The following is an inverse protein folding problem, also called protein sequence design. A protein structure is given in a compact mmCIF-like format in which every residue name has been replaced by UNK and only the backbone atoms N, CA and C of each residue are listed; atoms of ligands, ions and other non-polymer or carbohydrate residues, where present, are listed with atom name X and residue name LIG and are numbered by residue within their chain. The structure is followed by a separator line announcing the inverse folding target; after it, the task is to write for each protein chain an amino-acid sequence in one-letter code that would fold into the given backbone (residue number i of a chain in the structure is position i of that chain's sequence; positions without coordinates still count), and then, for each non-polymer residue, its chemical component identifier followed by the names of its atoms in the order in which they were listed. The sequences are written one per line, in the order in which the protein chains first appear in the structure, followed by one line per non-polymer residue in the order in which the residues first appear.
data_IF_607432659947
#
_entry.id   IF_607432659947
#
_cell.length_a   1.000
_cell.length_b   1.000
_cell.length_c   1.000
_cell.angle_alpha   90.00
_cell.angle_beta   90.00
_cell.angle_gamma   90.00
#
_symmetry.space_group_name_H-M   'P 1'
#
loop_
_entity.id
_entity.type
_entity.pdbx_description
1 polymer ?
#
# COMPACT_ATOMS: atom_id res chain seq x y z
N UNK A 1 15.04 2.15 -18.20
CA UNK A 1 14.54 2.18 -17.12
C UNK A 1 14.38 3.82 -16.52
N UNK A 2 13.21 3.92 -15.86
CA UNK A 2 12.79 4.65 -15.72
C UNK A 2 13.71 5.28 -14.18
N UNK A 3 14.26 6.40 -13.67
CA UNK A 3 15.52 6.85 -12.84
C UNK A 3 14.64 7.38 -11.56
N UNK A 4 14.79 6.71 -10.68
CA UNK A 4 14.24 7.06 -9.42
C UNK A 4 15.27 8.63 -9.02
N UNK A 5 14.93 9.65 -8.50
CA UNK A 5 15.32 10.63 -8.15
C UNK A 5 15.27 11.32 -6.95
N UNK A 6 14.00 11.37 -6.26
CA UNK A 6 13.83 12.14 -5.15
C UNK A 6 12.51 11.42 -4.59
N UNK A 7 12.45 11.51 -3.12
CA UNK A 7 11.03 11.51 -2.59
C UNK A 7 10.90 12.40 -1.89
N UNK A 8 9.91 12.92 -1.24
CA UNK A 8 9.39 13.71 -0.04
C UNK A 8 7.92 13.04 0.76
N UNK A 9 8.12 12.94 1.65
CA UNK A 9 6.67 13.23 1.94
C UNK A 9 6.19 14.07 3.22
N UNK A 10 5.00 14.18 2.77
CA UNK A 10 4.66 15.81 3.67
C UNK A 10 3.17 15.15 4.78
N UNK A 11 3.53 15.44 5.99
CA UNK A 11 2.83 15.27 6.92
C UNK A 11 1.38 16.35 6.75
N UNK A 12 0.90 16.59 5.57
CA UNK A 12 -0.43 16.93 5.30
C UNK A 12 -1.88 15.99 5.96
N UNK A 13 -2.89 16.22 5.77
CA UNK A 13 -4.31 15.91 6.26
C UNK A 13 -3.92 14.56 4.86
N UNK A 14 -3.79 14.76 3.92
CA UNK A 14 -3.74 13.38 2.86
C UNK A 14 -2.59 12.56 3.33
N UNK A 15 -1.24 12.39 3.63
CA UNK A 15 -0.07 12.48 4.22
C UNK A 15 0.52 12.14 2.61
N UNK A 16 0.19 13.20 2.06
CA UNK A 16 1.18 13.28 0.07
C UNK A 16 2.26 12.39 0.43
N UNK A 17 2.76 11.60 -0.19
CA UNK A 17 3.89 10.66 -0.59
C UNK A 17 4.77 11.14 -2.82
N UNK A 18 5.46 11.86 -2.93
CA UNK A 18 5.18 12.66 -3.76
C UNK A 18 7.06 11.88 -4.40
N UNK A 19 7.07 11.18 -5.45
CA UNK A 19 8.23 10.30 -5.96
C UNK A 19 8.69 11.07 -7.33
N UNK A 20 9.73 11.66 -7.93
CA UNK A 20 10.08 12.13 -9.28
C UNK A 20 11.13 11.20 -10.14
N UNK A 21 11.02 11.06 -11.02
CA UNK A 21 11.46 9.94 -11.74
C UNK A 21 11.73 10.93 -12.73
N UNK A 22 12.88 10.31 -13.69
CA UNK A 22 13.48 10.68 -15.31
C UNK A 22 12.98 9.74 -16.05
N UNK A 23 12.26 10.64 -17.24
CA UNK A 23 12.03 9.46 -18.24
C UNK A 23 12.87 10.04 -19.96
N UNK A 24 14.16 8.85 -19.82
CA UNK A 24 14.44 9.34 -20.75
C UNK A 24 14.53 9.57 -22.36
N UNK A 25 14.72 10.27 -23.37
CA UNK A 25 14.58 10.56 -24.48
C UNK A 25 14.68 9.13 -25.36
N UNK A 26 15.72 8.17 -24.84
CA UNK A 26 15.92 6.74 -25.62
C UNK A 26 14.97 6.47 -25.29
N UNK A 27 14.06 6.31 -24.32
CA UNK A 27 12.95 5.37 -24.75
C UNK A 27 11.99 6.02 -24.93
N UNK A 28 11.89 7.39 -25.15
CA UNK A 28 10.40 7.92 -25.91
C UNK A 28 10.74 7.52 -27.60
N UNK A 29 11.34 8.43 -27.83
CA UNK A 29 12.25 8.33 -29.29
C UNK A 29 12.87 7.14 -29.61
N UNK A 30 13.26 5.94 -28.72
CA UNK A 30 13.48 4.30 -29.06
C UNK A 30 12.27 3.82 -29.28
N UNK A 31 12.81 2.20 -29.68
CA UNK A 31 12.07 1.24 -30.08
C UNK A 31 11.56 0.01 -28.78
N UNK A 32 11.63 0.75 -27.98
CA UNK A 32 11.26 0.20 -26.69
C UNK A 32 9.50 0.58 -26.04
N UNK A 33 9.19 -0.15 -26.13
CA UNK A 33 7.43 -0.09 -26.04
C UNK A 33 6.97 0.07 -24.64
N UNK A 34 7.69 -0.16 -23.55
CA UNK A 34 7.91 -0.03 -21.70
C UNK A 34 9.08 0.24 -21.16
N UNK A 35 8.57 1.27 -20.71
CA UNK A 35 9.75 2.05 -19.57
C UNK A 35 9.03 1.32 -18.26
N UNK A 36 10.20 0.89 -17.67
CA UNK A 36 9.45 0.33 -15.84
C UNK A 36 10.61 1.34 -15.05
N UNK A 37 9.88 1.74 -13.67
CA UNK A 37 10.85 2.34 -12.94
C UNK A 37 11.60 0.55 -11.99
N UNK A 38 12.80 0.78 -10.89
CA UNK A 38 12.59 -0.35 -9.82
C UNK A 38 11.56 0.08 -8.76
N UNK A 39 11.71 -1.01 -8.43
CA UNK A 39 10.60 -1.05 -7.24
C UNK A 39 11.25 -0.12 -5.99
N UNK A 40 9.99 0.81 -5.56
CA UNK A 40 10.17 2.31 -4.82
C UNK A 40 9.32 1.57 -3.23
N UNK A 41 9.14 2.00 -2.62
CA UNK A 41 8.48 1.99 -1.42
C UNK A 41 8.07 3.28 -0.86
N UNK A 42 6.46 2.78 -0.85
CA UNK A 42 5.53 3.72 -0.08
C UNK A 42 4.60 3.12 1.52
N UNK A 43 5.20 4.03 2.62
CA UNK A 43 4.92 3.30 3.71
C UNK A 43 5.13 1.84 3.41
N UNK A 44 6.14 1.87 2.92
CA UNK A 44 7.12 0.06 3.23
C UNK A 44 6.37 -0.57 2.06
N UNK A 45 5.50 -0.42 1.55
CA UNK A 45 4.42 -0.95 0.43
C UNK A 45 5.43 -1.16 -0.91
N UNK A 46 5.71 -2.01 -1.56
CA UNK A 46 6.27 -2.15 -2.97
C UNK A 46 5.54 -1.80 -3.80
N UNK A 47 5.94 -0.58 -4.83
CA UNK A 47 5.56 0.20 -6.07
C UNK A 47 6.40 -0.09 -7.25
N UNK A 48 5.60 0.00 -8.51
CA UNK A 48 6.17 0.22 -9.93
C UNK A 48 5.65 0.97 -10.66
N UNK A 49 6.51 2.16 -11.04
CA UNK A 49 5.83 2.80 -12.07
C UNK A 49 5.99 2.69 -13.69
N UNK A 50 4.93 2.16 -14.22
CA UNK A 50 5.19 1.54 -15.45
C UNK A 50 4.51 2.20 -16.29
N UNK A 51 5.47 2.60 -17.75
CA UNK A 51 5.01 3.70 -19.16
C UNK A 51 4.98 2.70 -20.08
N UNK A 52 4.09 2.60 -21.19
CA UNK A 52 3.86 2.04 -22.06
C UNK A 52 3.11 2.89 -23.54
N UNK A 53 3.92 2.50 -24.87
CA UNK A 53 3.86 3.30 -25.53
C UNK A 53 2.29 2.27 -26.35
N UNK A 54 1.34 3.12 -26.94
CA UNK A 54 0.44 2.26 -27.63
C UNK A 54 0.11 2.93 -28.91
N UNK A 55 1.02 3.28 -29.66
CA UNK A 55 1.25 3.78 -31.20
C UNK A 55 1.81 5.24 -30.51
N UNK A 56 0.93 6.38 -31.45
CA UNK A 56 1.29 7.81 -30.75
C UNK A 56 1.01 8.20 -29.26
N UNK A 57 0.90 7.20 -28.12
CA UNK A 57 -0.10 7.38 -27.00
C UNK A 57 1.08 6.74 -25.96
N UNK A 58 1.15 7.13 -25.20
CA UNK A 58 1.55 6.93 -24.02
C UNK A 58 0.56 6.73 -22.79
N UNK A 59 0.99 5.61 -22.30
CA UNK A 59 -0.35 5.07 -20.60
C UNK A 59 0.99 5.40 -19.80
N UNK A 60 -0.09 5.37 -18.57
CA UNK A 60 0.75 5.46 -17.79
C UNK A 60 0.39 4.36 -16.13
N UNK A 61 0.96 3.54 -15.86
CA UNK A 61 0.20 2.58 -14.47
C UNK A 61 1.04 2.38 -12.93
N UNK A 62 0.56 2.55 -12.19
CA UNK A 62 0.75 2.24 -10.71
C UNK A 62 0.95 0.56 -10.95
N UNK A 63 1.74 -0.03 -10.70
CA UNK A 63 1.87 -1.56 -9.97
C UNK A 63 2.07 -1.63 -8.83
N UNK A 64 1.21 -2.41 -8.15
CA UNK A 64 1.86 -2.88 -6.48
C UNK A 64 1.74 -4.61 -6.37
N UNK A 65 3.22 -4.51 -6.29
CA UNK A 65 3.52 -5.88 -6.51
C UNK A 65 4.10 -6.68 -4.83
N UNK A 66 2.78 -7.00 -4.14
CA UNK A 66 2.98 -7.75 -2.60
C UNK A 66 3.03 -8.91 -3.08
N UNK A 67 2.74 -9.91 -2.49
CA UNK A 67 3.40 -11.45 -2.59
C UNK A 67 1.65 -11.89 -1.51
N UNK A 68 1.31 -11.08 -1.02
CA UNK A 68 0.08 -11.54 0.30
C UNK A 68 -1.01 -10.52 -0.12
N UNK A 69 -1.15 -10.49 -1.62
CA UNK A 69 -2.70 -9.33 -2.34
C UNK A 69 -4.21 -10.03 -1.55
N UNK A 70 -4.32 -11.53 -1.57
CA UNK A 70 -5.42 -12.19 -0.98
C UNK A 70 -6.00 -11.74 0.55
N UNK A 71 -5.45 -11.26 1.77
CA UNK A 71 -5.77 -10.73 2.66
C UNK A 71 -5.46 -9.12 2.82
N UNK A 72 -5.10 -8.78 2.08
CA UNK A 72 -5.02 -6.83 2.45
C UNK A 72 -5.43 -6.39 1.13
N UNK A 73 -6.17 -5.30 1.37
CA UNK A 73 -7.02 -4.37 0.52
C UNK A 73 -6.52 -3.02 0.68
N UNK A 74 -6.03 -2.60 -0.10
CA UNK A 74 -5.05 -1.19 0.14
C UNK A 74 -6.26 -0.06 -1.21
N UNK A 75 -6.47 1.37 -0.57
CA UNK A 75 -6.82 2.25 -1.08
C UNK A 75 -6.00 3.91 -1.03
N UNK A 76 -5.67 4.38 -2.06
CA UNK A 76 -4.82 5.14 -2.33
C UNK A 76 -5.31 6.28 -3.54
N UNK A 77 -5.40 7.52 -3.45
CA UNK A 77 -5.18 8.55 -4.58
C UNK A 77 -4.28 8.68 -5.44
N UNK A 78 -4.18 8.47 -6.62
CA UNK A 78 -2.77 8.55 -7.34
C UNK A 78 -2.81 9.90 -8.12
N UNK A 79 -1.61 10.55 -8.91
CA UNK A 79 -1.30 11.66 -9.31
C UNK A 79 -0.37 11.16 -9.95
N UNK A 80 -0.45 11.17 -12.07
CA UNK A 80 0.64 10.99 -12.63
C UNK A 80 0.96 12.59 -13.09
N UNK A 81 2.29 13.38 -12.90
CA UNK A 81 2.43 14.93 -13.65
C UNK A 81 3.69 14.51 -14.40
N UNK A 82 3.53 14.73 -15.86
CA UNK A 82 5.27 14.80 -16.84
C UNK A 82 5.12 16.61 -16.66
N UNK A 83 5.90 17.04 -16.00
CA UNK A 83 6.61 18.56 -15.86
C UNK A 83 6.96 19.26 -17.01
N UNK A 84 6.51 20.07 -17.64
CA UNK A 84 6.82 21.14 -18.39
C UNK A 84 7.98 22.15 -17.90
N UNK A 85 9.34 22.30 -18.36
CA UNK A 85 10.10 22.84 -17.87
C UNK A 85 9.84 24.72 -18.40
N UNK A 86 9.26 24.93 -19.41
CA UNK A 86 9.07 26.34 -19.89
C UNK A 86 7.63 26.78 -18.43
N UNK A 87 6.26 26.52 -18.47
CA UNK A 87 5.48 26.65 -17.76
C UNK A 87 4.90 25.42 -17.03
N UNK A 88 4.48 25.79 -15.78
CA UNK A 88 3.68 24.71 -14.82
C UNK A 88 2.27 24.35 -15.23
N UNK A 89 1.45 25.02 -15.62
CA UNK A 89 0.32 25.41 -16.70
C UNK A 89 0.60 24.36 -17.19
N UNK A 90 1.43 24.35 -18.35
CA UNK A 90 1.60 23.14 -19.43
C UNK A 90 1.93 21.99 -18.82
N UNK A 91 2.17 21.27 -17.89
CA UNK A 91 2.33 20.27 -17.36
C UNK A 91 1.07 18.85 -17.90
N UNK A 92 1.18 18.14 -18.29
CA UNK A 92 0.60 16.95 -18.76
C UNK A 92 0.30 16.35 -17.33
N UNK A 93 -0.91 16.34 -17.21
CA UNK A 93 -1.24 14.99 -15.39
C UNK A 93 -2.54 14.76 -15.66
N UNK A 94 -2.65 13.35 -14.87
CA UNK A 94 -4.03 13.15 -14.36
C UNK A 94 -4.18 12.83 -13.18
N UNK A 95 -4.99 12.21 -12.51
CA UNK A 95 -5.71 12.12 -11.13
C UNK A 95 -6.47 11.02 -11.07
N UNK A 96 -6.15 9.59 -10.59
CA UNK A 96 -7.51 8.95 -10.32
C UNK A 96 -7.40 8.37 -8.85
N UNK A 97 -8.69 9.01 -8.36
CA UNK A 97 -8.84 8.55 -6.60
C UNK A 97 -9.69 7.30 -6.50
N UNK A 98 -9.49 6.79 -4.88
CA UNK A 98 -9.59 5.79 -4.50
C UNK A 98 -9.36 4.65 -4.96
N UNK A 99 -8.32 4.15 -5.69
CA UNK A 99 -7.53 3.70 -6.75
C UNK A 99 -7.35 1.98 -5.44
N UNK A 100 -8.50 1.08 -5.97
CA UNK A 100 -8.48 -0.11 -5.01
C UNK A 100 -7.25 -1.03 -5.32
N UNK A 101 -6.24 -1.33 -4.87
CA UNK A 101 -5.88 -2.76 -4.83
C UNK A 101 -6.07 -3.81 -3.94
N UNK A 102 -6.50 -4.67 -4.93
CA UNK A 102 -6.55 -6.47 -3.98
C UNK A 102 -6.29 -7.52 -5.08
N UNK A 103 -6.28 -8.57 -4.39
CA UNK A 103 -6.02 -9.94 -5.47
C UNK A 103 -6.29 -9.85 -6.89
N UNK A 104 -7.32 -9.11 -7.13
CA UNK A 104 -7.52 -9.12 -8.83
C UNK A 104 -7.13 -7.77 -9.21
N UNK A 105 -7.06 -6.97 -8.83
CA UNK A 105 -6.59 -5.63 -9.32
C UNK A 105 -5.49 -5.38 -8.29
N UNK A 106 -4.39 -5.30 -8.99
CA UNK A 106 -2.99 -5.10 -8.83
C UNK A 106 -2.12 -3.43 -9.51
N UNK A 107 -2.98 -3.05 -10.68
CA UNK A 107 -3.13 -1.97 -11.86
C UNK A 107 -3.89 -1.22 -11.25
N UNK A 108 -3.29 0.48 -11.44
CA UNK A 108 -3.92 1.72 -11.56
C UNK A 108 -3.22 2.52 -12.65
N UNK A 109 -3.97 3.09 -12.87
CA UNK A 109 -3.48 4.39 -14.12
C UNK A 109 -4.52 4.71 -15.45
N UNK A 110 -3.62 5.19 -16.58
CA UNK A 110 -4.28 5.82 -17.15
C UNK A 110 -3.61 5.19 -18.62
N UNK A 111 -4.71 4.76 -19.48
CA UNK A 111 -4.87 4.62 -20.83
C UNK A 111 -4.73 6.14 -21.69
N UNK A 112 -4.01 6.21 -22.93
CA UNK A 112 -4.04 7.32 -23.55
C UNK A 112 -3.50 8.23 -22.82
N UNK A 113 -2.60 8.83 -21.71
CA UNK A 113 -2.55 9.88 -20.81
C UNK A 113 -2.14 11.11 -21.56
N UNK A 114 -1.16 10.55 -22.54
CA UNK A 114 -0.87 11.64 -23.96
C UNK A 114 -0.44 11.23 -24.67
N UNK A 115 -0.27 12.41 -26.04
CA UNK A 115 0.33 12.15 -26.56
C UNK A 115 2.16 12.58 -26.76
N UNK A 116 2.99 11.38 -27.49
CA UNK A 116 4.15 10.92 -27.67
C UNK A 116 4.95 12.21 -28.31
N UNK A 117 4.33 12.74 -29.04
CA UNK A 117 4.64 13.66 -30.17
C UNK A 117 4.81 14.62 -29.39
N UNK A 118 3.75 15.24 -28.33
CA UNK A 118 3.63 16.27 -27.56
C UNK A 118 4.80 16.13 -26.76
N UNK A 119 5.48 15.42 -25.72
CA UNK A 119 6.17 15.25 -25.03
C UNK A 119 7.29 15.18 -25.55
N UNK A 120 7.66 14.52 -26.65
CA UNK A 120 9.29 15.24 -27.90
C UNK A 120 9.12 16.84 -28.00
N UNK A 121 8.32 17.87 -27.30
CA UNK A 121 8.85 19.26 -27.87
C UNK A 121 9.92 19.48 -26.93
N UNK A 122 10.31 20.75 -27.10
CA UNK A 122 11.68 21.62 -26.46
C UNK A 122 11.04 21.79 -24.82
N UNK A 123 9.36 21.85 -24.72
CA UNK A 123 9.07 22.25 -23.64
C UNK A 123 9.12 21.38 -22.83
N UNK A 124 9.23 20.00 -22.83
CA UNK A 124 8.99 18.89 -22.07
C UNK A 124 10.77 18.55 -21.26
N UNK A 125 11.26 18.45 -22.56
CA UNK A 125 12.49 17.92 -22.61
C UNK A 125 13.97 18.70 -22.14
N UNK A 126 14.87 18.09 -20.70
CA UNK A 126 16.03 18.59 -20.92
C UNK A 126 17.29 19.06 -22.12
N UNK A 127 18.28 19.76 -21.33
CA UNK A 127 19.00 19.41 -22.46
C UNK A 127 19.46 17.87 -22.56
N UNK A 128 19.23 16.89 -22.17
CA UNK A 128 19.91 15.68 -22.13
C UNK A 128 18.68 14.81 -22.94
N UNK A 129 17.44 15.37 -23.35
CA UNK A 129 16.35 15.15 -23.67
C UNK A 129 15.26 14.51 -22.76
N UNK A 130 15.44 14.75 -21.19
CA UNK A 130 14.92 14.01 -20.42
C UNK A 130 13.77 14.33 -20.04
N UNK A 131 12.58 13.65 -19.39
CA UNK A 131 11.69 14.26 -19.10
C UNK A 131 11.20 14.05 -17.99
N UNK A 132 10.69 14.74 -16.71
CA UNK A 132 10.72 15.16 -15.38
C UNK A 132 9.27 14.62 -14.98
N UNK A 133 9.14 13.38 -14.64
CA UNK A 133 8.22 12.89 -13.80
C UNK A 133 7.83 13.30 -12.36
N UNK A 134 6.37 13.17 -12.01
CA UNK A 134 6.12 13.23 -10.65
C UNK A 134 5.00 12.24 -10.35
N UNK A 135 4.95 11.38 -9.74
CA UNK A 135 4.10 10.45 -9.06
C UNK A 135 3.81 10.73 -7.50
N UNK A 136 2.28 10.95 -7.15
CA UNK A 136 2.11 11.87 -6.06
C UNK A 136 0.49 10.72 -5.55
N UNK A 137 1.59 9.83 -4.33
CA UNK A 137 0.64 9.38 -4.04
C UNK A 137 -0.37 9.48 -2.37
N UNK A 138 -1.65 9.79 -2.29
CA UNK A 138 -1.98 10.03 -1.14
C UNK A 138 -3.18 9.32 -0.72
N UNK A 139 -3.73 9.45 0.63
CA UNK A 139 -4.48 8.82 1.02
C UNK A 139 -4.81 7.20 1.44
N UNK A 140 -2.97 6.77 1.35
CA UNK A 140 -2.65 5.85 1.37
C UNK A 140 -3.38 5.01 2.77
N UNK A 141 -3.81 3.71 2.64
CA UNK A 141 -4.78 3.22 3.69
C UNK A 141 -4.31 1.49 2.82
N UNK A 142 -4.21 0.81 4.11
CA UNK A 142 -4.12 -0.74 3.77
C UNK A 142 -4.66 -1.32 5.10
N UNK A 143 -5.48 -2.12 4.60
CA UNK A 143 -6.92 -2.91 5.35
C UNK A 143 -6.66 -4.31 5.66
N UNK A 144 -5.92 -4.63 6.18
CA UNK A 144 -6.19 -6.19 6.49
C UNK A 144 -7.38 -6.59 6.95
N UNK A 145 -8.24 -7.93 6.36
CA UNK A 145 -9.42 -8.76 6.25
C UNK A 145 -9.21 -9.63 6.39
N UNK A 146 -9.94 -10.72 7.58
CA UNK A 146 -10.15 -11.82 7.89
C UNK A 146 -11.30 -11.91 8.58
N UNK A 147 -12.02 -13.46 8.28
CA UNK A 147 -12.75 -13.91 9.06
C UNK A 147 -12.58 -14.56 10.21
N UNK A 148 -12.82 -15.06 11.34
CA UNK A 148 -12.25 -15.86 12.14
C UNK A 148 -13.31 -16.33 13.36
N UNK A 149 -13.49 -17.71 13.16
CA UNK A 149 -14.46 -18.23 14.05
C UNK A 149 -14.54 -18.46 15.63
N UNK A 150 -14.87 -17.85 16.30
CA UNK A 150 -14.84 -18.04 17.88
C UNK A 150 -15.26 -19.36 18.17
N UNK A 151 -14.39 -20.24 19.14
CA UNK A 151 -15.22 -21.13 19.84
C UNK A 151 -15.97 -21.12 20.56
N UNK A 152 -17.35 -22.11 20.60
CA UNK A 152 -18.37 -21.71 20.93
C UNK A 152 -18.24 -21.50 22.61
N UNK A 153 -17.84 -22.28 23.27
CA UNK A 153 -17.09 -22.41 24.67
C UNK A 153 -16.75 -20.79 25.06
N UNK A 154 -16.15 -20.17 24.13
CA UNK A 154 -15.86 -18.68 24.40
C UNK A 154 -17.14 -17.59 24.75
N UNK A 155 -17.89 -17.84 23.80
CA UNK A 155 -19.35 -17.44 23.60
C UNK A 155 -20.52 -17.40 24.37
N UNK A 156 -20.43 -18.92 25.04
CA UNK A 156 -21.55 -19.32 25.70
C UNK A 156 -21.11 -19.84 26.93
N UNK A 157 -21.90 -18.54 28.16
CA UNK A 157 -21.96 -18.61 29.24
C UNK A 157 -22.47 -19.81 30.05
N UNK A 158 -22.78 -20.91 29.58
CA UNK A 158 -23.02 -22.10 30.11
C UNK A 158 -21.71 -23.39 29.95
N UNK A 159 -20.67 -23.04 29.48
CA UNK A 159 -19.53 -23.92 29.45
C UNK A 159 -18.13 -22.84 29.83
N UNK A 160 -18.60 -22.10 30.33
CA UNK A 160 -17.10 -21.35 31.21
C UNK A 160 -16.77 -21.62 32.83
N UNK A 161 -17.74 -22.61 33.14
CA UNK A 161 -17.20 -23.23 34.43
C UNK A 161 -16.95 -24.41 34.33
N UNK A 162 -16.26 -25.52 33.03
CA UNK A 162 -15.71 -26.05 32.45
C UNK A 162 -14.37 -25.73 32.41
N UNK A 163 -14.12 -24.68 32.26
CA UNK A 163 -12.59 -23.78 31.87
C UNK A 163 -11.63 -23.79 33.34
N UNK A 164 -12.16 -23.16 34.18
CA UNK A 164 -11.96 -23.14 36.02
C UNK A 164 -11.84 -24.68 36.48
N UNK A 165 -11.81 -25.84 36.18
CA UNK A 165 -12.44 -27.07 37.17
C UNK A 165 -10.82 -27.81 36.64
N UNK A 166 -9.82 -27.43 36.27
CA UNK A 166 -8.73 -28.04 36.28
C UNK A 166 -7.26 -27.36 37.25
N UNK A 167 -7.16 -27.89 37.64
CA UNK A 167 -6.62 -27.74 39.14
C UNK A 167 -4.86 -27.19 39.23
N UNK A 168 -4.83 -26.28 38.46
CA UNK A 168 -3.78 -25.66 38.28
C UNK A 168 -3.74 -24.24 37.40
N UNK A 169 -3.43 -23.58 38.59
CA UNK A 169 -4.00 -22.10 38.31
C UNK A 169 -2.72 -21.68 37.15
N UNK A 170 -3.91 -21.28 35.55
CA UNK A 170 -3.29 -20.15 35.25
C UNK A 170 -4.88 -20.18 34.37
N UNK A 171 -5.44 -19.10 34.36
CA UNK A 171 -6.92 -18.59 33.05
C UNK A 171 -6.56 -18.94 32.03
N UNK A 172 -7.23 -19.39 31.10
CA UNK A 172 -6.84 -19.54 29.36
C UNK A 172 -6.93 -18.55 29.01
N UNK A 173 -5.52 -17.75 29.17
CA UNK A 173 -4.98 -16.84 28.27
C UNK A 173 -5.35 -17.66 27.35
N UNK A 174 -6.12 -17.66 26.15
CA UNK A 174 -6.87 -18.24 24.77
C UNK A 174 -6.94 -17.40 24.14
N UNK A 175 -5.37 -17.26 23.45
CA UNK A 175 -4.75 -16.04 22.66
C UNK A 175 -5.60 -16.77 21.26
N UNK A 176 -6.21 -16.12 20.65
CA UNK A 176 -6.65 -16.51 19.45
C UNK A 176 -5.80 -15.90 18.53
N UNK A 177 -5.63 -16.31 17.53
CA UNK A 177 -4.02 -15.65 16.48
C UNK A 177 -5.00 -15.91 14.98
N UNK A 178 -5.28 -15.03 14.14
CA UNK A 178 -5.74 -14.98 12.89
C UNK A 178 -4.51 -15.44 12.39
N UNK A 179 -4.68 -16.06 10.77
CA UNK A 179 -4.10 -16.66 10.00
C UNK A 179 -3.21 -14.98 9.43
N UNK A 180 -2.03 -15.67 9.46
CA UNK A 180 -0.76 -14.71 9.01
C UNK A 180 -1.08 -13.51 7.77
N UNK A 181 -0.57 -12.39 7.97
CA UNK A 181 -0.45 -11.25 6.96
C UNK A 181 1.15 -10.64 7.02
N UNK A 182 1.17 -10.42 5.94
CA UNK A 182 2.95 -9.91 5.69
C UNK A 182 2.41 -8.33 5.06
N UNK A 183 3.07 -7.27 6.07
CA UNK A 183 2.77 -5.97 5.99
C UNK A 183 4.92 -5.66 6.49
N UNK A 184 4.70 -4.72 5.27
CA UNK A 184 5.89 -3.92 5.24
C UNK A 184 7.46 -5.60 5.57
N UNK A 185 7.15 -6.06 4.60
CA UNK A 185 8.38 -7.17 5.08
C UNK A 185 8.77 -7.85 6.04
N UNK A 186 7.33 -8.13 7.35
CA UNK A 186 7.26 -8.33 8.52
C UNK A 186 5.99 -9.35 8.13
N UNK A 187 6.41 -10.29 9.35
CA UNK A 187 5.15 -11.37 9.42
C UNK A 187 4.28 -10.92 10.37
N UNK A 188 2.82 -10.48 10.72
CA UNK A 188 1.95 -10.47 11.24
C UNK A 188 0.72 -10.92 11.56
N UNK A 189 0.80 -10.95 12.82
CA UNK A 189 -1.00 -11.47 12.94
C UNK A 189 -1.87 -10.84 14.20
N UNK A 190 -3.02 -10.91 14.04
CA UNK A 190 -3.81 -9.94 15.00
C UNK A 190 -4.30 -10.91 16.10
N UNK A 191 -3.80 -10.91 16.92
CA UNK A 191 -4.58 -11.16 18.28
C UNK A 191 -5.23 -11.50 19.48
N UNK A 192 -6.08 -11.85 19.33
CA UNK A 192 -7.29 -11.61 20.10
C UNK A 192 -7.63 -12.72 21.65
N UNK A 193 -7.67 -11.96 22.39
CA UNK A 193 -7.54 -12.64 23.82
C UNK A 193 -8.57 -12.07 24.19
N UNK A 194 -9.61 -13.05 24.98
CA UNK A 194 -10.77 -13.18 25.89
C UNK A 194 -10.57 -12.38 27.52
N UNK A 195 -10.64 -11.20 27.98
CA UNK A 195 -10.96 -10.99 29.15
C UNK A 195 -12.27 -11.13 30.07
N UNK A 196 -11.97 -12.16 30.89
CA UNK A 196 -13.01 -12.42 32.12
C UNK A 196 -13.71 -11.23 33.09
N UNK A 197 -14.67 -11.32 33.11
CA UNK A 197 -15.11 -9.96 33.94
C UNK A 197 -15.20 -10.83 35.27
N UNK A 198 -15.14 -10.25 36.85
CA UNK A 198 -15.18 -10.32 38.08
C UNK A 198 -16.25 -11.65 38.37
N UNK A 199 -17.21 -12.62 36.80
CA UNK A 199 -18.13 -13.33 37.43
C UNK A 199 -17.50 -14.65 36.82
N UNK A 200 -16.37 -14.50 36.05
CA UNK A 200 -15.74 -15.52 35.34
C UNK A 200 -15.91 -15.60 33.42
N UNK A 201 -16.95 -14.64 32.91
CA UNK A 201 -18.01 -14.48 31.78
C UNK A 201 -16.88 -13.43 30.83
N UNK A 202 -17.15 -13.86 29.89
CA UNK A 202 -16.56 -12.87 28.98
C UNK A 202 -17.09 -11.56 28.90
N UNK A 203 -16.31 -10.48 29.25
CA UNK A 203 -16.68 -9.28 29.19
C UNK A 203 -16.20 -8.44 28.24
N UNK A 204 -15.15 -8.81 27.66
CA UNK A 204 -14.30 -8.14 26.54
C UNK A 204 -13.59 -8.52 25.97
N UNK A 205 -13.15 -8.22 24.62
CA UNK A 205 -11.76 -8.59 24.07
C UNK A 205 -10.61 -7.61 23.85
N UNK A 206 -9.80 -8.00 24.09
CA UNK A 206 -8.54 -7.57 23.76
C UNK A 206 -8.05 -7.76 22.45
N UNK A 207 -8.06 -6.93 21.59
CA UNK A 207 -7.05 -7.32 20.44
C UNK A 207 -5.81 -6.32 20.09
N UNK A 208 -4.59 -6.67 19.63
CA UNK A 208 -3.85 -6.19 19.19
C UNK A 208 -2.99 -7.12 18.14
N UNK A 209 -2.03 -6.49 17.30
CA UNK A 209 -1.25 -6.99 15.95
C UNK A 209 -0.01 -7.48 16.55
N UNK A 210 0.44 -8.48 16.60
CA UNK A 210 1.97 -9.38 16.78
C UNK A 210 2.34 -9.58 15.58
N UNK A 211 3.53 -8.90 15.49
CA UNK A 211 5.29 -9.05 14.80
C UNK A 211 5.62 -10.84 15.08
N UNK A 212 5.56 -11.03 14.31
CA UNK A 212 6.33 -12.48 14.50
C UNK A 212 7.35 -12.70 14.17
N UNK A 213 8.13 -11.92 13.16
CA UNK A 213 9.54 -11.58 12.65
C UNK A 213 10.49 -10.81 13.93
N UNK A 214 11.83 -11.42 14.75
CA UNK A 214 12.10 -10.75 15.55
C UNK A 214 12.78 -9.45 14.62
N UNK A 215 13.24 -8.33 14.96
CA UNK A 215 14.05 -7.18 14.83
C UNK A 215 13.41 -5.88 16.05
N UNK A 216 14.56 -5.09 15.67
CA UNK A 216 15.14 -3.99 16.87
C UNK A 216 14.59 -2.66 16.77
N UNK A 217 13.26 -2.67 15.16
CA UNK A 217 12.65 -1.68 14.44
C UNK A 217 11.13 -0.95 15.36
N UNK A 218 10.97 0.14 15.93
CA UNK A 218 10.23 0.66 16.79
C UNK A 218 8.64 1.11 15.70
N UNK A 219 7.52 0.39 16.26
CA UNK A 219 6.98 0.68 15.47
C UNK A 219 5.53 1.24 16.39
N UNK A 220 4.95 2.38 16.14
CA UNK A 220 3.64 2.98 17.06
C UNK A 220 2.56 2.72 16.86
N UNK A 221 1.93 2.20 17.21
CA UNK A 221 0.60 1.65 17.18
C UNK A 221 -0.64 2.91 17.70
N UNK A 222 -1.42 3.31 17.23
CA UNK A 222 -2.26 3.81 17.51
C UNK A 222 -3.59 3.71 17.39
N UNK A 223 -4.35 3.50 18.29
CA UNK A 223 -5.47 3.09 18.52
C UNK A 223 -6.57 4.45 18.39
N UNK A 224 -7.98 4.28 17.52
CA UNK A 224 -8.87 5.45 17.18
C UNK A 224 -10.11 4.25 17.74
N UNK A 225 -10.80 4.88 19.23
CA UNK A 225 -11.79 4.43 19.46
C UNK A 225 -13.20 5.47 19.27
#
# INVERSE_FOLDING_TARGET
MAHFTRFVSFEDKFNTNLFTFILPSTYLLGTEEKLTTREFLCRNIPFVLTFVKNGDQLNAFLLHRSRDIETLEMTLDLSVTLLCREHFTRNESFTEKNCKFTNKVTLHGRKSFTSINRLCSVDFMDERGNIQCELEIKNLIVSYITEIQLPPQLINTQYTHVVQSTTNRQPLDAKIETPLFYYSNYEWCVVIQPKLDSVGQVGHFRMFIQRLTPCDHSVKLTYRI
#
